data_IF_122337052437
#
_entry.id   IF_122337052437
#
_cell.length_a   1.000
_cell.length_b   1.000
_cell.length_c   1.000
_cell.angle_alpha   90.00
_cell.angle_beta   90.00
_cell.angle_gamma   90.00
#
_symmetry.space_group_name_H-M   'P 1'
#
loop_
_entity.id
_entity.type
_entity.pdbx_description
1 polymer ?
#
# COMPACT_ATOMS: atom_id res chain seq x y z
N UNK A 1 -18.64 -28.72 -17.20
CA UNK A 1 -17.48 -27.32 -17.14
C UNK A 1 -17.47 -26.54 -15.99
N UNK A 2 -16.54 -26.44 -15.21
CA UNK A 2 -16.30 -25.57 -14.25
C UNK A 2 -15.93 -24.08 -14.66
N UNK A 3 -17.18 -23.24 -14.24
CA UNK A 3 -16.72 -21.84 -14.59
C UNK A 3 -16.23 -21.30 -13.29
N UNK A 4 -14.68 -21.95 -13.39
CA UNK A 4 -13.90 -20.70 -11.67
C UNK A 4 -14.10 -19.24 -12.43
N UNK A 5 -15.07 -18.46 -11.79
CA UNK A 5 -15.04 -17.38 -11.80
C UNK A 5 -14.05 -16.61 -11.05
N UNK A 6 -13.32 -16.10 -11.88
CA UNK A 6 -11.81 -15.35 -12.09
C UNK A 6 -12.45 -14.27 -10.79
N UNK A 7 -11.87 -14.63 -9.45
CA UNK A 7 -12.70 -13.16 -8.23
C UNK A 7 -11.73 -12.15 -9.01
N UNK A 8 -12.77 -10.29 -9.17
CA UNK A 8 -12.28 -9.82 -9.33
C UNK A 8 -11.51 -9.02 -8.27
N UNK A 9 -10.32 -9.40 -8.39
CA UNK A 9 -9.35 -8.56 -7.09
C UNK A 9 -9.64 -6.94 -7.07
N UNK A 10 -10.04 -6.64 -6.29
CA UNK A 10 -10.56 -5.50 -5.68
C UNK A 10 -9.36 -4.46 -5.17
N UNK A 11 -9.18 -3.45 -5.96
CA UNK A 11 -8.38 -2.07 -4.91
C UNK A 11 -8.38 -1.93 -3.33
N UNK A 12 -9.59 -2.54 -2.94
CA UNK A 12 -9.50 -2.79 -1.64
C UNK A 12 -8.41 -3.77 -0.76
N UNK A 13 -9.12 -4.54 -2.02
CA UNK A 13 -7.52 -6.24 -1.00
C UNK A 13 -6.60 -5.93 -1.44
N UNK A 14 -5.85 -5.10 -2.79
CA UNK A 14 -4.48 -5.05 -2.91
C UNK A 14 -3.99 -3.85 -1.76
N UNK A 15 -5.17 -2.66 -1.34
CA UNK A 15 -4.84 -1.86 -0.60
C UNK A 15 -4.05 -2.64 0.69
N UNK A 16 -5.43 -3.14 1.47
CA UNK A 16 -4.31 -4.12 2.34
C UNK A 16 -3.76 -5.29 2.40
N UNK A 17 -3.63 -5.90 1.59
CA UNK A 17 -2.02 -6.91 0.91
C UNK A 17 -0.95 -5.29 1.24
N UNK A 18 -0.85 -4.34 0.41
CA UNK A 18 0.21 -3.68 0.29
C UNK A 18 0.55 -3.22 1.71
N UNK A 19 -0.36 -2.96 2.90
CA UNK A 19 -0.38 -2.61 3.89
C UNK A 19 -0.25 -3.89 4.92
N UNK A 20 0.55 -5.04 4.58
CA UNK A 20 0.14 -6.16 5.54
C UNK A 20 0.85 -5.94 6.69
N UNK A 21 0.86 -6.91 7.75
CA UNK A 21 1.39 -7.15 8.86
C UNK A 21 2.90 -7.24 8.82
N UNK A 22 3.46 -6.38 9.58
CA UNK A 22 5.37 -7.06 9.68
C UNK A 22 5.79 -7.20 11.00
N UNK A 23 6.76 -7.76 10.51
CA UNK A 23 7.12 -8.68 12.42
C UNK A 23 7.80 -7.05 12.69
N UNK A 24 7.34 -6.96 14.00
CA UNK A 24 7.84 -5.71 15.04
C UNK A 24 8.67 -6.25 16.09
N UNK A 25 8.93 -7.33 16.26
CA UNK A 25 9.76 -8.05 17.11
C UNK A 25 10.93 -7.51 17.80
N UNK A 26 11.49 -6.32 16.74
CA UNK A 26 13.14 -6.14 17.11
C UNK A 26 12.87 -4.36 16.94
N UNK A 27 11.30 -3.91 16.99
CA UNK A 27 10.84 -2.74 16.18
C UNK A 27 10.35 -2.69 15.43
N UNK A 28 9.91 -1.21 14.85
CA UNK A 28 8.73 -1.44 13.55
C UNK A 28 9.95 -0.87 12.34
N UNK A 29 9.74 -0.96 11.54
CA UNK A 29 10.59 -1.07 10.61
C UNK A 29 9.94 0.55 9.82
N UNK A 30 11.34 1.08 9.40
CA UNK A 30 10.95 2.67 8.77
C UNK A 30 10.24 2.51 7.11
N UNK A 31 8.80 2.78 7.33
CA UNK A 31 7.79 2.98 6.36
C UNK A 31 7.98 1.78 5.64
N UNK A 32 7.74 1.92 4.13
CA UNK A 32 7.44 0.78 3.43
C UNK A 32 8.09 1.45 2.28
N UNK A 33 8.80 0.22 0.95
CA UNK A 33 9.45 -0.27 -0.05
C UNK A 33 8.22 0.56 -0.93
N UNK A 34 8.71 1.19 -2.02
CA UNK A 34 8.37 1.43 -2.93
C UNK A 34 8.48 0.75 -3.94
N UNK A 35 7.66 0.51 -5.33
CA UNK A 35 7.97 -0.66 -5.93
C UNK A 35 7.78 -0.35 -7.80
N UNK A 36 8.74 -0.30 -8.59
CA UNK A 36 8.33 0.09 -9.66
C UNK A 36 8.68 1.32 -10.26
N UNK A 37 8.58 2.09 -11.19
CA UNK A 37 8.60 3.49 -11.66
C UNK A 37 7.35 3.20 -12.41
N UNK A 38 6.78 4.65 -12.43
CA UNK A 38 5.31 4.74 -13.15
C UNK A 38 5.42 4.76 -14.20
N UNK A 39 6.68 4.94 -15.02
CA UNK A 39 6.40 4.44 -16.72
C UNK A 39 6.65 3.20 -16.72
N UNK A 40 6.56 2.34 -15.79
CA UNK A 40 6.46 0.78 -16.57
C UNK A 40 5.38 0.52 -15.82
N UNK A 41 4.26 1.22 -15.57
CA UNK A 41 2.85 1.02 -15.87
C UNK A 41 1.93 2.12 -16.40
N UNK A 42 2.34 2.80 -17.40
CA UNK A 42 1.90 3.26 -18.38
C UNK A 42 0.59 2.79 -19.00
N UNK A 43 -0.39 3.76 -19.12
CA UNK A 43 -0.94 3.12 -19.56
C UNK A 43 -2.54 2.14 -18.37
N UNK A 44 -1.65 1.77 -17.71
CA UNK A 44 -2.76 1.01 -16.35
C UNK A 44 -3.32 2.17 -15.57
N UNK A 45 -4.70 1.59 -15.23
CA UNK A 45 -4.83 2.39 -13.97
C UNK A 45 -3.96 2.45 -12.61
N UNK A 46 -3.88 3.71 -11.98
CA UNK A 46 -3.58 4.10 -10.79
C UNK A 46 -4.34 4.40 -9.51
N UNK A 47 -4.27 3.27 -8.79
CA UNK A 47 -5.32 4.00 -8.01
C UNK A 47 -4.28 4.77 -6.48
N UNK A 48 -5.26 5.87 -6.25
CA UNK A 48 -4.58 6.65 -5.00
C UNK A 48 -5.23 6.18 -3.80
N UNK A 49 -4.80 6.29 -2.67
CA UNK A 49 -5.56 6.29 -1.26
C UNK A 49 -4.52 7.15 -0.26
N UNK A 50 -5.51 7.39 0.85
CA UNK A 50 -5.14 7.99 2.29
C UNK A 50 -4.27 6.85 2.61
N UNK A 51 -3.17 6.57 3.33
CA UNK A 51 -2.94 6.17 4.45
C UNK A 51 -3.37 6.01 5.95
N UNK A 52 -4.33 5.60 6.01
CA UNK A 52 -4.59 6.10 7.66
C UNK A 52 -3.35 5.59 8.76
N UNK A 53 -3.22 6.88 9.48
CA UNK A 53 -1.76 6.15 10.52
C UNK A 53 -2.70 6.13 12.13
N UNK A 54 -2.35 4.87 12.90
CA UNK A 54 -3.33 4.66 13.62
C UNK A 54 -2.50 5.75 14.83
N UNK A 55 -3.46 5.56 16.49
CA UNK A 55 -3.40 6.01 17.42
C UNK A 55 -2.52 7.34 17.49
N UNK A 56 -1.10 7.16 17.45
CA UNK A 56 0.08 8.05 17.25
C UNK A 56 -0.28 9.09 16.32
N UNK A 57 -0.71 8.99 15.34
CA UNK A 57 -0.29 9.73 13.44
C UNK A 57 0.43 9.09 13.00
N UNK A 58 1.78 7.95 13.64
CA UNK A 58 2.68 7.76 12.84
C UNK A 58 2.96 6.30 12.77
N UNK A 59 1.85 5.17 12.61
CA UNK A 59 2.38 3.71 11.92
C UNK A 59 1.37 3.77 11.03
N UNK A 60 1.15 2.47 10.39
CA UNK A 60 0.02 2.27 9.55
C UNK A 60 -0.59 0.84 10.20
N UNK A 61 -1.83 0.75 9.72
CA UNK A 61 -2.55 -0.54 10.21
C UNK A 61 -1.38 -1.82 10.33
N UNK A 62 -0.46 -2.23 9.53
CA UNK A 62 0.01 -3.26 9.27
C UNK A 62 1.72 -2.88 10.52
N UNK A 63 1.95 -2.07 11.33
CA UNK A 63 3.25 -1.87 12.00
C UNK A 63 4.09 -1.06 11.21
N UNK A 64 3.71 -0.52 10.60
CA UNK A 64 5.37 -0.03 9.81
C UNK A 64 5.31 1.38 10.15
N UNK A 65 6.38 2.11 10.95
CA UNK A 65 6.11 3.76 10.88
C UNK A 65 6.47 4.87 10.20
N UNK A 66 5.77 5.64 9.42
CA UNK A 66 5.93 6.84 9.18
C UNK A 66 6.56 8.03 9.28
N UNK A 67 6.30 7.96 10.87
CA UNK A 67 6.21 9.43 11.47
C UNK A 67 5.45 9.99 11.23
N UNK A 68 5.53 11.60 12.35
CA UNK A 68 4.02 12.55 12.08
C UNK A 68 4.17 13.46 11.24
N UNK A 69 3.08 14.02 10.70
CA UNK A 69 2.98 15.26 10.11
C UNK A 69 1.79 15.09 8.56
N UNK A 70 2.48 15.87 7.81
CA UNK A 70 1.65 15.86 6.53
C UNK A 70 0.80 14.52 6.12
N UNK A 71 -0.28 14.50 5.37
CA UNK A 71 -1.10 13.23 5.44
C UNK A 71 -0.35 12.53 4.39
N UNK A 72 0.15 10.60 4.87
CA UNK A 72 0.54 9.61 3.99
C UNK A 72 -0.25 9.27 3.06
N UNK A 73 0.24 8.97 1.74
CA UNK A 73 -0.88 8.53 0.73
C UNK A 73 0.14 7.28 0.12
N UNK A 74 -0.94 6.61 -0.82
CA UNK A 74 0.05 5.54 -1.65
C UNK A 74 -0.67 5.56 -2.70
N UNK A 75 0.04 5.40 -3.99
CA UNK A 75 -0.10 4.89 -5.58
C UNK A 75 -0.28 3.78 -5.79
N UNK A 76 -0.66 2.65 -6.31
CA UNK A 76 -0.92 1.57 -6.83
C UNK A 76 -1.21 0.89 -8.16
N UNK A 77 -0.92 -0.12 -8.48
CA UNK A 77 -1.61 -0.90 -9.77
C UNK A 77 -1.85 -2.20 -8.83
N UNK A 78 -3.03 -2.63 -9.53
CA UNK A 78 -3.74 -3.80 -8.95
C UNK A 78 -3.01 -5.27 -8.99
N UNK A 79 -2.16 -5.39 -9.79
CA UNK A 79 -1.09 -6.49 -9.97
C UNK A 79 0.57 -5.70 -9.46
N UNK A 80 0.23 -4.99 -8.13
CA UNK A 80 1.17 -4.49 -8.06
C UNK A 80 2.49 -4.10 -8.04
N UNK A 81 2.74 -4.06 -9.57
CA UNK A 81 4.22 -3.52 -10.48
C UNK A 81 4.21 -2.16 -10.10
N UNK A 82 3.49 -1.50 -9.59
CA UNK A 82 3.48 -0.01 -8.75
C UNK A 82 3.46 0.09 -7.75
N UNK A 83 3.97 0.56 -6.58
CA UNK A 83 3.27 1.06 -5.40
C UNK A 83 4.31 2.00 -4.96
N UNK A 84 4.26 2.85 -4.87
CA UNK A 84 4.38 4.58 -4.32
C UNK A 84 4.05 5.26 -2.64
N UNK A 85 4.65 5.04 -1.78
CA UNK A 85 4.12 5.89 -0.82
C UNK A 85 5.09 7.43 -0.79
N UNK A 86 3.83 8.51 -0.33
CA UNK A 86 4.00 9.84 -0.63
C UNK A 86 3.60 10.64 0.36
N UNK A 87 4.62 11.70 0.97
CA UNK A 87 2.98 12.93 1.91
C UNK A 87 3.16 14.03 0.82
N UNK A 88 2.49 15.24 0.94
CA UNK A 88 1.95 15.81 -0.14
C UNK A 88 1.93 17.59 0.91
#
# INVERSE_FOLDING_TARGET
MNNQTKQQISSTQIYNQILHKVNCQWGAPMGRLNVGERKEVEGKRIYCRRVYLMYDGAYDKGGAYWGCGAPLYVEFTLDKRYVRFFRN
#
